data_IF_088046162752
#
_entry.id   IF_088046162752
#
_cell.length_a   1.000
_cell.length_b   1.000
_cell.length_c   1.000
_cell.angle_alpha   90.00
_cell.angle_beta   90.00
_cell.angle_gamma   90.00
#
_symmetry.space_group_name_H-M   'P 1'
#
loop_
_entity.id
_entity.type
_entity.pdbx_description
1 polymer ?
#
# COMPACT_ATOMS: atom_id res chain seq x y z
N UNK A 1 1.88 27.06 -0.82
CA UNK A 1 0.74 27.60 0.15
C UNK A 1 -0.07 25.98 1.00
N UNK A 2 -0.73 25.24 0.13
CA UNK A 2 -1.30 24.14 0.95
C UNK A 2 0.03 23.01 1.35
N UNK A 3 1.17 22.79 0.35
CA UNK A 3 1.34 22.27 0.83
C UNK A 3 2.92 22.20 1.58
N UNK A 4 2.81 23.31 2.35
CA UNK A 4 3.59 23.97 3.42
C UNK A 4 2.78 23.68 4.87
N UNK A 5 1.46 23.28 4.82
CA UNK A 5 0.81 23.47 6.04
C UNK A 5 1.09 22.05 6.71
N UNK A 6 0.99 22.20 8.17
CA UNK A 6 0.99 20.54 8.69
C UNK A 6 -0.54 19.90 9.02
N UNK A 7 -0.15 19.22 8.21
CA UNK A 7 -1.61 18.05 8.38
C UNK A 7 -1.48 16.69 8.79
N UNK A 8 -2.93 16.90 9.01
CA UNK A 8 -2.60 15.04 9.57
C UNK A 8 -4.08 14.21 8.77
N UNK A 9 -3.42 13.03 8.26
CA UNK A 9 -4.06 11.67 7.87
C UNK A 9 -4.68 10.89 8.37
N UNK A 10 -5.57 10.91 8.61
CA UNK A 10 -6.67 10.45 9.27
C UNK A 10 -7.07 8.85 8.80
N UNK A 11 -7.10 8.75 7.41
CA UNK A 11 -8.00 7.42 6.37
C UNK A 11 -7.28 7.63 5.16
N UNK A 12 -5.67 7.01 5.39
CA UNK A 12 -5.10 6.22 4.22
C UNK A 12 -5.29 4.52 4.52
N UNK A 13 -5.27 3.92 3.20
CA UNK A 13 -5.32 2.53 3.27
C UNK A 13 -3.05 2.17 2.88
N UNK A 14 -2.56 1.63 3.50
CA UNK A 14 -1.52 1.26 2.99
C UNK A 14 -1.58 0.65 1.70
N UNK A 15 -2.08 -0.51 1.30
CA UNK A 15 -2.61 -0.90 0.24
C UNK A 15 -3.24 0.07 -1.20
N UNK A 16 -3.53 1.15 -1.00
CA UNK A 16 -3.80 1.82 -1.78
C UNK A 16 -2.98 3.25 -2.05
N UNK A 17 -1.42 2.67 -1.03
CA UNK A 17 -0.61 3.91 -0.98
C UNK A 17 0.76 3.62 -1.27
N UNK A 18 0.69 2.29 -1.97
CA UNK A 18 1.93 1.46 -2.68
C UNK A 18 2.09 2.43 -3.76
N UNK A 19 3.61 3.39 -3.72
CA UNK A 19 4.02 3.93 -5.15
C UNK A 19 4.25 2.86 -6.60
N UNK A 20 3.65 3.48 -7.60
CA UNK A 20 3.68 1.96 -8.83
C UNK A 20 5.33 1.84 -9.05
N UNK A 21 6.23 2.51 -9.31
CA UNK A 21 7.26 1.71 -9.30
C UNK A 21 7.88 0.82 -8.40
N UNK A 22 7.49 1.13 -7.07
CA UNK A 22 7.66 -0.20 -5.91
C UNK A 22 7.11 -1.76 -6.32
N UNK A 23 5.37 -1.34 -6.96
CA UNK A 23 4.66 -2.21 -6.96
C UNK A 23 5.53 -2.66 -8.01
N UNK A 24 5.64 -2.18 -9.25
CA UNK A 24 6.10 -2.87 -10.96
C UNK A 24 7.73 -3.96 -10.41
N UNK A 25 8.71 -3.17 -9.25
CA UNK A 25 9.40 -3.80 -9.10
C UNK A 25 9.32 -5.11 -8.49
N UNK A 26 8.52 -5.34 -7.18
CA UNK A 26 7.98 -6.50 -6.09
C UNK A 26 7.54 -6.98 -6.95
N UNK A 27 6.40 -6.48 -8.07
CA UNK A 27 5.96 -7.95 -9.30
C UNK A 27 6.90 -8.38 -10.22
N UNK A 28 8.02 -8.16 -10.44
CA UNK A 28 9.32 -8.73 -11.50
C UNK A 28 9.92 -9.74 -10.07
N UNK A 29 9.92 -9.21 -8.71
CA UNK A 29 10.91 -10.01 -8.20
C UNK A 29 10.10 -11.15 -7.54
N UNK A 30 8.12 -11.14 -7.46
CA UNK A 30 7.74 -12.42 -7.70
C UNK A 30 6.78 -13.16 -8.66
N UNK A 31 7.80 -12.83 -9.59
CA UNK A 31 7.36 -13.36 -11.26
C UNK A 31 5.83 -13.07 -12.07
N UNK A 32 5.38 -12.02 -11.58
CA UNK A 32 4.45 -11.29 -12.33
C UNK A 32 4.61 -10.67 -13.26
N UNK A 33 4.16 -11.40 -15.03
CA UNK A 33 4.54 -11.04 -16.30
C UNK A 33 3.25 -9.88 -16.49
N UNK A 34 2.80 -9.89 -16.36
CA UNK A 34 1.47 -8.66 -16.38
C UNK A 34 1.72 -7.45 -16.22
N UNK A 35 1.16 -6.27 -16.48
CA UNK A 35 1.12 -5.02 -16.53
C UNK A 35 -0.27 -5.34 -15.07
N UNK A 36 0.62 -4.33 -13.95
CA UNK A 36 -0.63 -3.99 -12.71
C UNK A 36 -1.88 -3.05 -13.21
N UNK A 37 -2.64 -2.80 -12.19
CA UNK A 37 -3.51 -2.56 -12.66
C UNK A 37 -4.25 -1.62 -11.01
N UNK A 38 -3.02 -1.03 -10.84
CA UNK A 38 -2.94 -0.06 -9.50
C UNK A 38 -4.20 1.42 -9.79
N UNK A 39 -4.12 1.77 -10.85
CA UNK A 39 -5.00 2.73 -11.37
C UNK A 39 -6.70 3.12 -11.66
N UNK A 40 -7.44 2.92 -10.41
CA UNK A 40 -9.13 3.25 -11.20
C UNK A 40 -8.96 4.13 -12.08
N UNK A 41 -9.93 4.26 -13.04
CA UNK A 41 -10.82 4.87 -13.89
C UNK A 41 -11.28 5.95 -13.22
N UNK A 42 -11.44 7.70 -14.02
CA UNK A 42 -11.90 8.56 -13.52
C UNK A 42 -13.45 8.20 -12.52
N UNK A 43 -14.24 7.30 -13.56
CA UNK A 43 -15.57 6.93 -13.09
C UNK A 43 -15.70 5.40 -13.09
N UNK A 44 -16.33 4.86 -11.70
CA UNK A 44 -16.19 3.29 -11.39
C UNK A 44 -17.80 3.17 -11.45
N UNK A 45 -18.32 2.12 -11.59
CA UNK A 45 -19.56 1.78 -11.97
C UNK A 45 -20.18 1.50 -10.44
N UNK A 46 -19.24 0.98 -9.76
CA UNK A 46 -19.74 0.61 -8.03
C UNK A 46 -18.57 0.89 -7.30
N UNK A 47 -18.61 0.73 -6.06
CA UNK A 47 -17.13 1.06 -4.75
C UNK A 47 -16.92 -0.52 -5.06
N UNK A 48 -17.59 -1.50 -5.42
CA UNK A 48 -16.89 -3.08 -5.43
C UNK A 48 -15.84 -3.05 -6.72
N UNK A 49 -16.89 -2.37 -7.95
CA UNK A 49 -15.70 -2.21 -9.21
C UNK A 49 -14.38 -1.33 -8.65
N UNK A 50 -14.38 -0.44 -8.05
CA UNK A 50 -13.26 0.60 -7.67
C UNK A 50 -12.32 -0.50 -6.37
N UNK A 51 -12.70 -1.43 -5.89
CA UNK A 51 -12.15 -1.83 -4.57
C UNK A 51 -11.17 -3.11 -5.34
N UNK A 52 -11.76 -3.42 -6.44
CA UNK A 52 -10.79 -4.48 -7.48
C UNK A 52 -9.37 -4.02 -7.81
N UNK A 53 -9.44 -2.63 -8.01
CA UNK A 53 -8.12 -1.83 -8.28
C UNK A 53 -7.28 -2.38 -7.00
N UNK A 54 -7.16 -2.79 -5.78
CA UNK A 54 -6.37 -3.09 -4.85
C UNK A 54 -5.81 -4.49 -4.82
N UNK A 55 -6.43 -5.61 -5.60
CA UNK A 55 -6.09 -6.41 -6.04
C UNK A 55 -4.69 -6.83 -6.48
N UNK A 56 -3.83 -6.02 -7.14
CA UNK A 56 -2.33 -5.87 -7.64
C UNK A 56 -1.76 -5.62 -6.50
N UNK A 57 -2.08 -4.43 -5.54
CA UNK A 57 -1.18 -3.89 -4.75
C UNK A 57 -1.33 -4.96 -3.41
N UNK A 58 -2.30 -5.60 -3.59
CA UNK A 58 -2.52 -6.85 -2.43
C UNK A 58 -1.32 -8.10 -2.72
N UNK A 59 -1.52 -8.41 -4.57
CA UNK A 59 -0.64 -9.56 -4.70
C UNK A 59 0.83 -8.94 -4.55
N UNK A 60 1.51 -7.70 -4.75
CA UNK A 60 2.93 -7.96 -4.41
C UNK A 60 3.11 -7.63 -2.80
N UNK A 61 2.40 -7.18 -2.50
CA UNK A 61 2.87 -7.10 -0.48
C UNK A 61 2.62 -8.19 0.00
N UNK A 62 2.65 -9.63 -0.04
CA UNK A 62 2.72 -10.83 0.39
C UNK A 62 3.91 -11.44 0.99
N UNK A 63 5.18 -10.62 1.51
CA UNK A 63 6.17 -11.16 1.79
C UNK A 63 6.59 -9.71 3.03
N UNK A 64 6.91 -10.30 4.27
CA UNK A 64 7.44 -9.11 5.38
C UNK A 64 8.42 -8.42 5.00
N UNK A 65 9.55 -8.20 3.92
CA UNK A 65 10.22 -7.49 3.57
C UNK A 65 9.52 -6.15 2.00
N UNK A 66 8.41 -6.95 1.55
CA UNK A 66 7.41 -5.94 0.85
C UNK A 66 6.07 -5.36 1.92
N UNK A 67 5.66 -5.77 2.95
CA UNK A 67 5.35 -5.19 3.49
C UNK A 67 5.90 -3.81 4.38
N UNK A 68 7.61 -4.27 4.94
CA UNK A 68 8.03 -3.38 5.74
C UNK A 68 8.28 -2.18 4.82
N UNK A 69 8.65 -2.86 3.75
CA UNK A 69 9.58 -1.62 2.31
C UNK A 69 8.18 -0.61 2.02
N UNK A 70 6.73 -1.14 1.97
CA UNK A 70 5.88 -0.04 1.65
C UNK A 70 5.25 0.59 2.47
N UNK A 71 5.44 0.42 4.33
CA UNK A 71 4.80 1.28 5.21
C UNK A 71 6.32 2.07 5.46
N UNK A 72 7.40 1.57 5.57
CA UNK A 72 8.43 2.89 5.10
C UNK A 72 8.39 3.94 4.32
N UNK A 73 7.89 3.15 3.07
CA UNK A 73 7.61 4.22 2.17
C UNK A 73 6.53 5.15 1.95
N UNK A 74 5.38 5.01 2.51
CA UNK A 74 4.44 5.26 2.65
C UNK A 74 4.80 6.72 3.77
N UNK A 75 5.63 6.42 5.30
CA UNK A 75 5.73 7.13 6.10
C UNK A 75 7.07 8.58 5.28
N UNK A 76 7.60 8.24 4.53
CA UNK A 76 8.80 9.03 3.66
C UNK A 76 7.70 10.18 2.77
N UNK A 77 6.74 9.57 2.21
CA UNK A 77 5.67 10.21 1.33
C UNK A 77 4.91 10.86 2.21
N UNK A 78 4.62 10.57 3.00
CA UNK A 78 3.91 11.38 4.23
C UNK A 78 4.55 12.70 4.69
N UNK A 79 5.48 12.31 4.92
CA UNK A 79 6.91 13.38 5.48
C UNK A 79 6.89 14.49 4.53
N UNK A 80 7.18 13.70 3.34
CA UNK A 80 7.46 15.16 2.00
C UNK A 80 6.17 15.86 2.05
N UNK A 81 4.94 15.55 2.29
CA UNK A 81 3.82 16.36 2.58
C UNK A 81 3.48 17.25 3.52
N UNK A 82 4.66 17.18 4.24
CA UNK A 82 4.50 18.25 5.77
C UNK A 82 2.81 17.07 6.38
N UNK A 83 2.73 15.64 6.40
CA UNK A 83 1.93 15.11 7.00
C UNK A 83 2.99 15.03 8.40
N UNK A 84 2.50 15.67 9.97
CA UNK A 84 3.11 15.16 11.31
C UNK A 84 2.56 14.59 11.73
N UNK A 85 0.94 13.80 11.45
CA UNK A 85 0.10 12.66 12.18
C UNK A 85 -0.66 11.88 10.94
N UNK A 86 -0.23 10.86 10.74
CA UNK A 86 -0.59 9.60 10.25
C UNK A 86 -0.88 8.17 10.89
N UNK A 87 -2.59 7.92 10.58
CA UNK A 87 -3.18 6.78 11.05
C UNK A 87 -3.68 5.92 9.49
N UNK A 88 -2.57 5.27 9.48
CA UNK A 88 -2.26 4.11 8.49
C UNK A 88 -3.53 2.91 9.31
N UNK A 89 -4.26 2.65 7.81
CA UNK A 89 -5.10 1.01 8.26
C UNK A 89 -4.44 0.71 7.09
N UNK A 90 -5.15 -0.85 7.14
CA UNK A 90 -4.75 -2.38 5.95
C UNK A 90 -5.06 -2.93 6.85
N UNK A 91 -5.75 -4.39 6.12
CA UNK A 91 -6.55 -5.71 6.40
C UNK A 91 -5.57 -6.48 6.34
N UNK A 92 -4.44 -7.18 7.84
CA UNK A 92 -3.63 -7.61 7.79
C UNK A 92 -4.23 -9.53 7.07
N UNK A 93 -5.06 -9.71 6.78
CA UNK A 93 -5.63 -11.07 6.44
C UNK A 93 -5.61 -10.98 4.98
N UNK A 94 -5.28 -9.66 3.87
CA UNK A 94 -5.05 -9.79 2.73
C UNK A 94 -3.96 -10.35 2.20
N UNK A 95 -3.42 -9.93 3.33
CA UNK A 95 -1.06 -10.17 3.24
C UNK A 95 -0.94 -11.62 3.14
N UNK A 96 -1.62 -12.71 3.99
CA UNK A 96 -1.82 -13.82 3.84
C UNK A 96 -1.17 -14.68 2.96
N UNK A 97 -1.70 -14.63 1.65
CA UNK A 97 -1.32 -15.57 0.70
C UNK A 97 -0.14 -16.25 0.56
N UNK A 98 0.96 -15.69 0.61
CA UNK A 98 2.30 -16.23 0.61
C UNK A 98 2.52 -17.14 1.92
N UNK A 99 1.57 -17.30 2.99
CA UNK A 99 1.61 -18.00 3.85
C UNK A 99 2.22 -17.40 5.32
N UNK A 100 2.18 -16.10 5.20
CA UNK A 100 2.38 -15.13 6.98
C UNK A 100 0.96 -15.53 7.62
N UNK A 101 1.38 -15.23 8.86
CA UNK A 101 0.57 -15.19 9.48
C UNK A 101 0.09 -13.49 10.22
N UNK A 102 -0.92 -13.50 10.59
CA UNK A 102 -1.49 -12.38 10.93
C UNK A 102 -0.83 -11.64 11.70
N UNK A 103 0.11 -12.01 12.64
CA UNK A 103 0.82 -11.86 13.36
C UNK A 103 2.48 -11.20 12.92
N UNK A 104 2.66 -12.62 11.70
CA UNK A 104 3.53 -11.40 10.92
C UNK A 104 3.54 -10.11 10.08
N UNK A 105 2.34 -10.08 9.56
CA UNK A 105 1.70 -9.39 8.92
C UNK A 105 2.05 -7.84 9.54
N UNK A 106 1.45 -8.15 10.68
CA UNK A 106 1.55 -6.82 11.49
C UNK A 106 2.78 -6.12 11.97
N UNK A 107 3.47 -7.27 12.24
CA UNK A 107 4.94 -6.74 13.02
C UNK A 107 5.74 -6.53 11.89
N UNK A 108 5.50 -6.78 10.69
CA UNK A 108 6.40 -6.18 8.91
C UNK A 108 5.81 -5.05 9.21
N UNK A 109 4.67 -4.60 8.77
CA UNK A 109 4.09 -3.09 8.63
C UNK A 109 4.83 -2.27 9.51
N UNK A 110 4.90 -2.80 11.21
CA UNK A 110 4.79 -1.86 12.27
C UNK A 110 6.99 -1.94 12.07
N UNK A 111 7.64 -2.61 11.54
CA UNK A 111 8.64 -2.71 11.64
C UNK A 111 9.21 -1.23 10.07
N UNK A 112 8.85 -1.04 9.19
CA UNK A 112 9.09 -0.01 8.11
C UNK A 112 8.45 1.55 8.83
#
# INVERSE_FOLDING_TARGET
MYREWRKAELHVHLDGAVRQATAEELARDHGIERPLRLVAPPDCPSQAAYISYFDDAIAVMQTEAALTRTAYELGVDSAAENIDYLEVRWAPRLHMLAGLTVSEVIAAVLAG
#
